data_IF_812854164692
#
_entry.id   IF_812854164692
#
_cell.length_a   1.000
_cell.length_b   1.000
_cell.length_c   1.000
_cell.angle_alpha   90.00
_cell.angle_beta   90.00
_cell.angle_gamma   90.00
#
_symmetry.space_group_name_H-M   'P 1'
#
loop_
_entity.id
_entity.type
_entity.pdbx_description
1 polymer ?
#
# COMPACT_ATOMS: atom_id res chain seq x y z
N UNK A 1 15.15 25.53 -12.50
CA UNK A 1 14.17 24.93 -12.94
C UNK A 1 13.16 24.43 -12.27
N UNK A 2 11.68 25.14 -12.74
CA UNK A 2 10.55 24.70 -12.28
C UNK A 2 10.18 24.04 -11.34
N UNK A 3 9.52 24.21 -10.09
CA UNK A 3 9.45 22.03 -9.62
C UNK A 3 8.72 21.34 -9.99
N UNK A 4 8.92 20.58 -10.36
CA UNK A 4 8.37 19.29 -11.29
C UNK A 4 7.37 18.88 -10.44
N UNK A 5 6.02 18.80 -11.81
CA UNK A 5 4.89 18.89 -11.28
C UNK A 5 4.94 16.69 -10.75
N UNK A 6 3.39 16.62 -10.30
CA UNK A 6 3.29 15.06 -9.40
C UNK A 6 3.53 13.80 -10.80
N UNK A 7 2.96 14.20 -12.07
CA UNK A 7 3.32 13.13 -12.86
C UNK A 7 4.76 12.75 -13.45
N UNK A 8 4.90 13.94 -13.70
CA UNK A 8 6.53 14.19 -14.30
C UNK A 8 7.38 12.85 -13.03
N UNK A 9 7.23 13.73 -11.90
CA UNK A 9 7.95 13.20 -10.80
C UNK A 9 7.65 11.16 -10.65
N UNK A 10 6.23 11.06 -10.47
CA UNK A 10 6.04 9.91 -10.57
C UNK A 10 6.67 8.61 -11.74
N UNK A 11 6.23 9.47 -13.38
CA UNK A 11 7.10 8.89 -14.43
C UNK A 11 8.53 8.66 -14.26
N UNK A 12 9.08 9.87 -13.91
CA UNK A 12 10.89 9.97 -13.55
C UNK A 12 11.20 8.43 -12.38
N UNK A 13 10.46 8.42 -11.12
CA UNK A 13 10.47 6.98 -10.34
C UNK A 13 10.41 5.70 -11.21
N UNK A 14 8.91 5.98 -11.67
CA UNK A 14 8.62 4.46 -12.33
C UNK A 14 9.92 4.04 -13.69
N UNK A 15 10.38 5.15 -14.36
CA UNK A 15 10.54 4.81 -15.39
C UNK A 15 12.31 4.32 -14.68
N UNK A 16 13.04 4.18 -13.56
CA UNK A 16 13.91 3.92 -12.78
C UNK A 16 13.74 2.96 -12.05
N UNK A 17 12.56 2.78 -11.55
CA UNK A 17 12.30 1.42 -10.90
C UNK A 17 11.74 0.59 -11.64
N UNK A 18 11.78 0.22 -12.74
CA UNK A 18 11.20 -0.40 -13.51
C UNK A 18 11.70 -1.80 -14.06
N UNK A 19 13.11 -1.51 -13.38
CA UNK A 19 14.38 -2.41 -13.36
C UNK A 19 14.82 -3.43 -12.51
N UNK A 20 13.69 -2.98 -11.24
CA UNK A 20 13.24 -3.67 -10.07
C UNK A 20 12.29 -4.32 -9.82
N UNK A 21 12.60 -5.68 -9.17
CA UNK A 21 11.55 -6.86 -8.76
C UNK A 21 10.76 -6.47 -7.94
N UNK A 22 9.30 -7.89 -7.44
CA UNK A 22 8.98 -7.90 -6.08
C UNK A 22 9.80 -7.70 -5.04
N UNK A 23 11.21 -7.97 -4.50
CA UNK A 23 11.57 -8.19 -3.40
C UNK A 23 12.89 -7.69 -3.45
N UNK A 24 13.12 -6.95 -2.06
CA UNK A 24 14.52 -6.90 -1.78
C UNK A 24 15.05 -8.49 -0.94
N UNK A 25 15.96 -8.32 -1.10
CA UNK A 25 16.49 -9.96 -0.96
C UNK A 25 15.73 -10.81 -1.29
N UNK A 26 15.42 -11.82 -0.52
CA UNK A 26 14.50 -13.05 -1.02
C UNK A 26 13.00 -12.86 -0.49
N UNK A 27 13.09 -11.81 0.41
CA UNK A 27 11.82 -12.04 0.96
C UNK A 27 10.93 -10.67 1.41
N UNK A 28 11.55 -9.36 1.62
CA UNK A 28 10.83 -8.31 1.74
C UNK A 28 9.92 -7.80 0.37
N UNK A 29 8.75 -7.03 0.39
CA UNK A 29 8.38 -6.15 -0.45
C UNK A 29 9.02 -5.22 -1.03
N UNK A 30 9.36 -5.27 -2.31
CA UNK A 30 10.14 -3.58 -2.87
C UNK A 30 9.12 -2.84 -2.58
N UNK A 31 8.92 -1.83 -2.11
CA UNK A 31 8.19 -0.38 -1.64
C UNK A 31 8.36 0.80 -2.77
N UNK A 32 9.55 0.71 -3.30
CA UNK A 32 9.88 1.99 -4.11
C UNK A 32 8.49 2.69 -4.74
N UNK A 33 8.13 1.80 -5.83
CA UNK A 33 7.05 2.53 -6.37
C UNK A 33 5.83 3.04 -5.51
N UNK A 34 5.55 2.78 -4.36
CA UNK A 34 4.39 2.68 -3.91
C UNK A 34 4.94 4.36 -2.88
N UNK A 35 6.19 4.27 -2.20
CA UNK A 35 6.88 5.34 -1.18
C UNK A 35 6.92 6.47 -2.26
N UNK A 36 7.67 6.34 -3.86
CA UNK A 36 7.94 7.58 -4.51
C UNK A 36 6.54 8.29 -4.92
N UNK A 37 5.47 7.42 -5.06
CA UNK A 37 4.39 7.85 -5.47
C UNK A 37 3.92 8.44 -3.94
N UNK A 38 3.79 8.40 -2.97
CA UNK A 38 3.37 8.57 -1.48
C UNK A 38 4.22 10.06 -1.38
N UNK A 39 5.38 10.04 -1.61
CA UNK A 39 6.42 11.30 -1.73
C UNK A 39 6.11 12.31 -2.45
N UNK A 40 5.39 12.60 -3.90
CA UNK A 40 5.07 12.76 -4.77
C UNK A 40 3.81 13.66 -4.14
N UNK A 41 2.75 12.65 -3.77
CA UNK A 41 1.57 13.51 -2.97
C UNK A 41 1.99 13.83 -2.17
N UNK A 42 2.75 14.10 -0.40
CA UNK A 42 3.03 14.91 0.14
C UNK A 42 3.82 15.85 -0.18
N UNK A 43 4.04 16.33 -1.86
CA UNK A 43 4.50 17.56 -2.42
C UNK A 43 5.59 17.55 -2.07
N UNK A 44 6.73 16.23 -2.05
CA UNK A 44 7.82 16.36 -2.28
C UNK A 44 8.18 16.00 -3.47
N UNK A 45 7.74 16.41 -4.96
CA UNK A 45 8.19 16.27 -6.15
C UNK A 45 9.54 16.28 -6.52
N UNK A 46 10.13 17.15 -6.17
CA UNK A 46 11.33 17.53 -6.35
C UNK A 46 12.49 16.65 -5.97
N UNK A 47 12.41 16.01 -4.62
CA UNK A 47 12.78 14.90 -4.13
C UNK A 47 12.73 13.66 -4.52
N UNK A 48 11.97 13.24 -5.33
CA UNK A 48 11.51 11.97 -5.62
C UNK A 48 12.91 11.12 -6.47
N UNK A 49 13.13 12.08 -7.26
CA UNK A 49 14.55 11.63 -8.22
C UNK A 49 15.99 10.80 -7.25
N UNK A 50 16.14 11.80 -6.62
CA UNK A 50 17.20 11.56 -5.30
C UNK A 50 17.19 10.81 -4.67
N UNK A 51 15.21 10.75 -3.71
CA UNK A 51 15.34 9.61 -2.93
C UNK A 51 15.30 8.13 -4.09
N UNK A 52 14.42 7.93 -5.05
CA UNK A 52 14.64 7.07 -5.66
C UNK A 52 16.00 6.34 -5.96
N UNK A 53 16.85 7.29 -6.36
CA UNK A 53 18.21 6.66 -6.24
C UNK A 53 19.34 6.57 -5.24
N UNK A 54 18.95 6.96 -4.27
CA UNK A 54 19.35 6.44 -2.80
C UNK A 54 18.63 5.04 -2.35
N UNK A 55 17.24 4.87 -2.67
CA UNK A 55 16.98 3.59 -2.73
C UNK A 55 17.21 2.48 -3.46
N UNK A 56 17.55 2.46 -4.15
CA UNK A 56 18.06 1.60 -5.69
C UNK A 56 19.62 1.38 -5.43
N UNK A 57 20.49 2.32 -5.00
CA UNK A 57 22.18 1.39 -4.50
C UNK A 57 21.52 1.10 -2.72
N UNK A 58 20.98 1.62 -1.97
CA UNK A 58 21.29 1.05 -0.66
C UNK A 58 19.91 -0.15 -0.27
N UNK A 59 19.55 -0.28 -1.54
CA UNK A 59 18.39 -1.59 -1.33
C UNK A 59 18.91 -2.97 -2.37
N UNK A 60 19.19 -3.98 -2.08
CA UNK A 60 19.31 -4.94 -2.45
C UNK A 60 17.89 -5.91 -3.30
N UNK A 61 17.61 -4.66 -3.98
CA UNK A 61 16.65 -5.29 -5.20
C UNK A 61 16.66 -6.15 -6.09
N UNK A 62 15.78 -7.78 -6.14
CA UNK A 62 16.17 -8.60 -7.03
C UNK A 62 15.51 -8.26 -8.21
N UNK A 63 16.00 -8.88 -9.22
CA UNK A 63 15.11 -8.53 -10.47
C UNK A 63 13.95 -8.69 -10.61
N UNK A 64 13.18 -8.24 -11.41
CA UNK A 64 11.77 -9.12 -11.79
C UNK A 64 11.96 -10.80 -11.79
N UNK A 65 11.05 -11.55 -11.45
CA UNK A 65 11.01 -13.50 -12.32
C UNK A 65 10.72 -12.80 -13.51
N UNK A 66 11.97 -13.80 -14.34
CA UNK A 66 11.78 -14.37 -15.12
C UNK A 66 10.46 -14.88 -15.89
N UNK A 67 9.43 -15.05 -16.65
CA UNK A 67 8.09 -15.68 -16.93
C UNK A 67 8.96 -16.86 -17.66
N UNK A 68 8.03 -17.65 -17.33
CA UNK A 68 8.62 -19.59 -17.28
C UNK A 68 7.41 -20.04 -18.19
N UNK A 69 5.98 -19.38 -18.62
CA UNK A 69 4.76 -19.84 -19.26
C UNK A 69 3.42 -19.19 -19.09
N UNK A 70 2.92 -19.06 -20.27
CA UNK A 70 1.34 -18.29 -19.69
C UNK A 70 0.53 -18.70 -18.50
N UNK A 71 -0.21 -17.93 -17.76
CA UNK A 71 -1.06 -18.83 -17.04
C UNK A 71 -2.73 -18.45 -17.60
N UNK A 72 -2.59 -20.05 -17.97
CA UNK A 72 -3.94 -20.29 -18.82
C UNK A 72 -5.00 -20.53 -17.37
N UNK A 73 -4.49 -21.36 -16.51
CA UNK A 73 -4.99 -21.66 -15.30
C UNK A 73 -4.98 -20.98 -13.87
N UNK A 74 -5.32 -19.64 -13.66
CA UNK A 74 -5.14 -18.44 -13.20
C UNK A 74 -5.41 -19.18 -11.72
N UNK A 75 -7.07 -19.92 -11.07
CA UNK A 75 -6.62 -20.57 -9.88
C UNK A 75 -5.97 -21.17 -9.51
N UNK A 76 -5.38 -22.35 -9.88
CA UNK A 76 -3.90 -22.99 -9.40
C UNK A 76 -2.38 -22.47 -9.27
N UNK A 77 -2.46 -21.44 -10.57
CA UNK A 77 -1.58 -20.61 -10.05
C UNK A 77 -1.24 -19.02 -9.55
N UNK A 78 -2.60 -18.92 -8.36
CA UNK A 78 -2.25 -17.99 -7.29
C UNK A 78 -1.94 -18.41 -6.09
N UNK A 79 -0.81 -17.63 -5.86
CA UNK A 79 0.06 -17.90 -4.31
C UNK A 79 1.55 -18.67 -4.82
N UNK A 80 1.44 -19.00 -6.40
CA UNK A 80 2.97 -19.83 -6.29
C UNK A 80 4.29 -18.59 -6.77
N UNK A 81 4.66 -18.44 -6.08
CA UNK A 81 6.20 -17.18 -5.91
C UNK A 81 6.71 -17.31 -7.08
N UNK A 82 7.28 -18.46 -7.65
CA UNK A 82 7.96 -18.80 -8.92
C UNK A 82 7.18 -17.94 -10.49
N UNK A 83 5.82 -17.96 -10.38
CA UNK A 83 5.22 -17.40 -11.43
C UNK A 83 4.96 -16.02 -11.79
N UNK A 84 5.60 -15.47 -10.71
CA UNK A 84 5.83 -13.74 -10.64
C UNK A 84 5.43 -13.40 -12.27
N UNK A 85 6.66 -13.67 -12.62
CA UNK A 85 7.00 -12.91 -14.11
C UNK A 85 6.04 -13.38 -15.23
N UNK A 86 5.10 -14.54 -14.64
CA UNK A 86 3.90 -15.24 -16.05
C UNK A 86 2.93 -13.88 -15.25
N UNK A 87 2.84 -13.32 -14.24
CA UNK A 87 1.42 -12.94 -13.65
C UNK A 87 1.83 -11.53 -14.33
N UNK A 88 3.06 -11.20 -14.24
CA UNK A 88 3.30 -9.63 -15.05
C UNK A 88 2.80 -9.51 -16.48
N UNK A 89 3.33 -10.42 -17.48
CA UNK A 89 3.22 -10.73 -18.56
C UNK A 89 1.48 -11.14 -18.48
N UNK A 90 0.75 -11.50 -18.19
CA UNK A 90 -0.58 -12.15 -17.89
C UNK A 90 -1.34 -10.44 -17.93
N UNK A 91 -0.69 -9.96 -17.34
CA UNK A 91 -1.67 -8.26 -17.20
C UNK A 91 -1.04 -7.41 -17.50
N UNK A 92 -0.04 -7.52 -18.52
CA UNK A 92 0.74 -6.36 -19.44
C UNK A 92 -0.45 -6.93 -20.70
N UNK A 93 -0.35 -7.83 -20.97
CA UNK A 93 -1.37 -8.10 -21.76
C UNK A 93 -3.04 -7.72 -21.75
N UNK A 94 -3.06 -8.57 -20.25
CA UNK A 94 -5.28 -7.70 -20.57
C UNK A 94 -4.42 -6.65 -20.78
N UNK A 95 -4.08 -5.58 -20.19
CA UNK A 95 -4.30 -3.96 -19.70
C UNK A 95 -3.66 -3.37 -21.42
N UNK A 96 -3.10 -4.10 -22.32
CA UNK A 96 -2.96 -3.73 -23.82
C UNK A 96 -4.56 -3.96 -24.32
N UNK A 97 -4.79 -4.78 -23.92
CA UNK A 97 -6.33 -5.25 -24.92
C UNK A 97 -7.94 -4.47 -24.09
N UNK A 98 -7.59 -4.25 -22.83
CA UNK A 98 -9.05 -3.69 -22.23
C UNK A 98 -8.34 -2.71 -21.50
N UNK A 99 -9.63 -2.00 -21.23
CA UNK A 99 -9.27 -0.85 -20.02
C UNK A 99 -8.85 -0.89 -18.71
N UNK A 100 -7.96 -0.39 -18.51
CA UNK A 100 -7.68 -0.69 -17.17
C UNK A 100 -8.31 -0.55 -15.70
N UNK A 101 -9.43 0.01 -16.02
CA UNK A 101 -10.45 -0.35 -14.90
C UNK A 101 -11.60 -1.35 -15.05
N UNK A 102 -11.70 -2.21 -16.14
CA UNK A 102 -12.30 -3.53 -16.74
C UNK A 102 -11.68 -4.28 -16.35
N UNK A 103 -10.28 -4.56 -16.22
CA UNK A 103 -8.83 -5.64 -15.87
C UNK A 103 -9.09 -5.62 -13.94
N UNK A 104 -9.18 -4.08 -13.69
CA UNK A 104 -8.98 -3.93 -12.27
C UNK A 104 -10.69 -4.93 -11.33
N UNK A 105 -11.64 -4.53 -12.52
CA UNK A 105 -12.40 -5.01 -11.68
C UNK A 105 -12.91 -6.51 -11.87
N UNK A 106 -12.81 -6.69 -13.12
CA UNK A 106 -12.75 -8.19 -13.64
C UNK A 106 -11.73 -8.93 -12.64
N UNK A 107 -10.76 -8.54 -11.86
CA UNK A 107 -9.41 -9.67 -10.99
C UNK A 107 -10.06 -9.35 -9.85
N UNK A 108 -10.84 -7.85 -9.18
CA UNK A 108 -10.94 -7.71 -7.92
C UNK A 108 -11.80 -8.86 -7.18
N UNK A 109 -12.50 -9.46 -7.38
CA UNK A 109 -13.62 -10.81 -6.91
C UNK A 109 -12.41 -11.89 -6.78
N UNK A 110 -11.15 -12.13 -7.62
CA UNK A 110 -10.34 -12.96 -7.62
C UNK A 110 -9.24 -12.59 -6.62
N UNK A 111 -8.63 -11.61 -6.57
CA UNK A 111 -7.40 -11.63 -5.90
C UNK A 111 -7.94 -11.22 -4.10
N UNK A 112 -9.12 -10.49 -4.00
CA UNK A 112 -9.75 -9.88 -2.50
C UNK A 112 -9.54 -11.32 -1.48
N UNK A 113 -10.06 -12.28 -1.98
CA UNK A 113 -10.04 -13.31 -0.84
C UNK A 113 -8.25 -13.54 -0.42
N UNK A 114 -7.20 -12.98 -1.13
CA UNK A 114 -6.27 -13.93 -0.86
C UNK A 114 -5.29 -12.49 -0.62
N UNK A 115 -5.85 -11.53 -0.40
CA UNK A 115 -5.58 -10.05 -0.37
C UNK A 115 -4.35 -10.12 0.96
N UNK A 116 -4.61 -10.57 2.25
CA UNK A 116 -3.77 -10.71 3.64
C UNK A 116 -2.20 -11.15 2.85
N UNK A 117 -2.18 -11.87 1.68
CA UNK A 117 -1.15 -12.36 1.32
C UNK A 117 0.44 -11.16 1.24
N UNK A 118 1.47 -11.40 1.70
CA UNK A 118 2.61 -10.73 1.73
C UNK A 118 2.06 -9.41 2.82
N UNK A 119 1.81 -9.40 4.08
CA UNK A 119 1.10 -8.26 4.91
C UNK A 119 0.33 -7.13 3.53
N UNK A 120 -0.57 -7.76 2.70
CA UNK A 120 -1.20 -7.16 1.66
C UNK A 120 -0.76 -5.64 0.20
N UNK A 121 1.04 -6.25 0.63
CA UNK A 121 1.72 -5.36 -0.67
C UNK A 121 1.13 -5.36 -1.57
N UNK A 122 0.53 -6.48 -2.20
CA UNK A 122 -0.12 -6.34 -4.04
C UNK A 122 -1.23 -5.57 -3.96
N UNK A 123 -2.35 -5.41 -2.91
CA UNK A 123 -3.19 -4.67 -2.62
C UNK A 123 -2.88 -3.09 -2.40
N UNK A 124 -1.65 -2.98 -1.70
CA UNK A 124 -1.18 -1.55 -1.67
C UNK A 124 -0.30 -1.06 -2.66
N UNK A 125 0.02 -1.98 -3.36
CA UNK A 125 1.29 -1.53 -4.76
C UNK A 125 0.24 -1.32 -5.68
N UNK A 126 -1.09 -2.16 -5.86
CA UNK A 126 -2.22 -1.93 -6.85
C UNK A 126 -2.70 -0.54 -6.67
N UNK A 127 -3.10 0.05 -5.43
CA UNK A 127 -4.22 0.75 -5.03
C UNK A 127 -3.27 2.52 -5.41
N UNK A 128 -1.59 2.28 -5.04
CA UNK A 128 -0.70 3.33 -5.86
C UNK A 128 -0.89 3.51 -7.04
N UNK A 129 -0.45 2.54 -8.10
CA UNK A 129 -0.60 2.37 -8.99
C UNK A 129 -2.40 2.71 -9.97
N UNK A 130 -3.69 2.41 -8.97
CA UNK A 130 -4.41 3.06 -9.52
C UNK A 130 -4.85 4.54 -9.26
N UNK A 131 -4.11 5.07 -8.21
CA UNK A 131 -4.34 6.44 -7.80
C UNK A 131 -3.37 7.35 -8.84
N UNK A 132 -1.90 7.00 -9.46
CA UNK A 132 -1.27 7.85 -10.22
C UNK A 132 -2.04 7.45 -11.90
N UNK A 133 -2.88 6.44 -11.82
CA UNK A 133 -3.50 6.55 -13.37
C UNK A 133 -4.67 6.97 -13.28
N UNK A 134 -5.35 7.35 -12.26
CA UNK A 134 -6.39 8.80 -12.08
C UNK A 134 -6.16 9.93 -11.84
N UNK A 135 -4.64 10.30 -11.86
CA UNK A 135 -4.14 11.84 -11.28
C UNK A 135 -3.77 12.18 -12.72
N UNK A 136 -3.63 11.02 -13.73
CA UNK A 136 -3.06 11.66 -14.93
C UNK A 136 -4.17 11.45 -15.89
N UNK A 137 -4.35 12.59 -16.74
CA UNK A 137 -5.63 12.87 -17.77
C UNK A 137 -4.89 11.49 -19.26
N UNK A 138 -3.67 11.32 -18.94
CA UNK A 138 -3.23 10.17 -20.39
C UNK A 138 -1.93 9.63 -19.57
N UNK A 139 -2.55 8.21 -18.70
CA UNK A 139 -2.07 7.17 -18.40
C UNK A 139 -0.42 6.91 -19.41
N UNK A 140 0.50 6.75 -18.71
CA UNK A 140 1.73 6.57 -19.40
C UNK A 140 2.18 5.20 -19.51
N UNK A 141 2.98 4.20 -20.67
CA UNK A 141 3.02 2.68 -20.33
C UNK A 141 3.58 2.23 -18.87
N UNK A 142 4.59 3.26 -18.47
CA UNK A 142 5.28 3.09 -16.95
C UNK A 142 3.84 3.21 -15.93
N UNK A 143 2.86 3.94 -16.09
CA UNK A 143 1.91 3.40 -15.18
C UNK A 143 1.18 2.48 -15.29
N UNK A 144 0.78 2.26 -16.94
CA UNK A 144 0.44 0.82 -16.81
C UNK A 144 1.01 -0.43 -16.66
N UNK A 145 2.24 -0.38 -16.89
CA UNK A 145 3.11 -1.49 -16.68
C UNK A 145 3.16 -1.38 -14.84
N UNK A 146 3.22 -0.63 -13.95
CA UNK A 146 2.88 -0.49 -12.73
C UNK A 146 2.14 -1.07 -11.99
N UNK A 147 0.35 -1.23 -13.07
CA UNK A 147 -0.76 -1.60 -12.27
C UNK A 147 -0.56 -3.29 -12.75
N UNK A 148 0.00 -3.06 -13.69
CA UNK A 148 0.60 -4.80 -14.21
C UNK A 148 0.99 -5.62 -12.96
N UNK A 149 2.19 -4.70 -12.53
CA UNK A 149 3.21 -5.08 -11.48
C UNK A 149 2.52 -5.31 -9.93
N UNK A 150 1.45 -4.07 -9.57
CA UNK A 150 1.02 -4.32 -8.74
C UNK A 150 -0.09 -5.65 -8.50
N UNK A 151 -0.90 -5.79 -9.64
CA UNK A 151 -1.89 -7.02 -9.77
C UNK A 151 -1.19 -8.24 -9.84
N UNK A 152 0.14 -8.06 -10.60
CA UNK A 152 1.18 -9.59 -10.47
C UNK A 152 1.80 -10.00 -8.78
N UNK A 153 1.73 -9.01 -8.31
CA UNK A 153 2.26 -9.29 -6.51
C UNK A 153 1.13 -9.21 -6.06
N UNK A 154 0.27 -9.22 -6.52
CA UNK A 154 -1.28 -9.24 -5.48
C UNK A 154 -1.12 -10.80 -5.85
N UNK A 155 -1.62 -11.24 -7.06
CA UNK A 155 -1.43 -12.49 -7.69
C UNK A 155 -0.36 -13.77 -6.98
N UNK A 156 0.53 -13.58 -7.16
CA UNK A 156 1.76 -14.22 -6.70
C UNK A 156 1.96 -14.18 -5.24
N UNK A 157 1.70 -12.95 -4.22
CA UNK A 157 1.48 -13.52 -2.91
C UNK A 157 0.06 -13.95 -2.45
N UNK A 158 -0.69 -14.42 -3.20
CA UNK A 158 -2.44 -14.63 -3.18
C UNK A 158 -2.10 -15.49 -1.95
N UNK A 159 -2.84 -15.08 -0.56
CA UNK A 159 -2.72 -16.14 0.65
C UNK A 159 -4.39 -15.75 0.87
N UNK A 160 -4.96 -16.85 0.82
CA UNK A 160 -6.40 -16.93 1.88
C UNK A 160 -6.32 -16.75 2.83
N UNK A 161 -7.18 -15.82 3.49
CA UNK A 161 -7.80 -15.41 5.10
C UNK A 161 -7.91 -17.15 5.72
N UNK A 162 -7.89 -17.16 7.11
CA UNK A 162 -7.74 -18.11 7.64
C UNK A 162 -9.52 -18.44 7.59
N UNK A 163 -9.66 -17.35 8.24
CA UNK A 163 -11.72 -17.89 8.45
C UNK A 163 -12.54 -17.82 7.62
N UNK A 164 -11.90 -17.45 6.39
CA UNK A 164 -12.17 -17.18 4.86
C UNK A 164 -13.64 -15.74 4.94
N UNK A 165 -13.98 -15.90 3.60
CA UNK A 165 -15.04 -14.88 3.55
C UNK A 165 -16.20 -14.16 4.65
N UNK A 166 -15.63 -13.14 5.27
CA UNK A 166 -17.57 -12.81 6.00
C UNK A 166 -18.12 -12.25 5.46
N UNK A 167 -19.35 -13.42 5.94
CA UNK A 167 -20.55 -12.94 5.31
C UNK A 167 -21.00 -12.06 5.91
N UNK A 168 -22.40 -11.08 5.71
CA UNK A 168 -22.61 -10.02 6.28
C UNK A 168 -23.72 -8.99 5.63
N UNK A 169 -24.54 -8.39 6.10
CA UNK A 169 -25.85 -7.98 5.59
C UNK A 169 -25.16 -6.71 4.53
N UNK A 170 -26.35 -5.99 3.57
CA UNK A 170 -25.53 -5.23 2.73
C UNK A 170 -25.25 -4.23 2.84
N UNK A 171 -24.28 -3.31 2.71
CA UNK A 171 -24.01 -1.94 3.33
C UNK A 171 -23.98 -0.84 1.97
N UNK A 172 -24.88 0.18 2.14
CA UNK A 172 -24.32 1.18 1.03
C UNK A 172 -22.73 1.09 0.72
N UNK A 173 -22.46 2.10 0.04
CA UNK A 173 -20.85 2.60 -0.85
C UNK A 173 -21.12 3.92 0.70
N UNK A 174 -21.75 4.68 0.88
CA UNK A 174 -21.80 5.38 1.84
C UNK A 174 -21.41 5.26 3.57
N UNK A 175 -22.21 4.19 3.63
CA UNK A 175 -21.89 3.69 4.91
C UNK A 175 -20.63 2.70 5.04
N UNK A 176 -19.85 2.31 3.70
CA UNK A 176 -18.41 1.26 3.52
C UNK A 176 -17.53 2.61 3.68
N UNK A 177 -17.84 3.66 2.84
CA UNK A 177 -16.62 4.92 3.20
C UNK A 177 -16.36 4.97 4.78
N UNK A 178 -17.13 5.60 5.58
CA UNK A 178 -18.16 5.87 7.09
C UNK A 178 -16.47 4.69 7.73
N UNK A 179 -17.39 3.30 7.34
CA UNK A 179 -16.92 2.43 7.98
C UNK A 179 -15.13 2.05 7.97
N UNK A 180 -14.87 2.48 6.75
CA UNK A 180 -13.45 2.49 6.52
C UNK A 180 -12.40 3.15 7.12
N UNK A 181 -13.24 4.57 7.35
CA UNK A 181 -13.26 5.71 8.42
C UNK A 181 -12.10 5.55 9.52
N UNK A 182 -13.79 4.55 10.42
CA UNK A 182 -14.01 4.42 11.69
C UNK A 182 -12.52 3.20 11.80
N UNK A 183 -12.49 2.08 10.50
CA UNK A 183 -11.38 1.13 11.07
C UNK A 183 -10.10 1.99 10.88
N UNK A 184 -9.14 2.71 9.90
CA UNK A 184 -8.51 3.19 9.86
C UNK A 184 -8.01 4.13 11.13
N UNK A 185 -9.03 4.81 11.80
CA UNK A 185 -8.47 5.68 12.87
C UNK A 185 -8.85 4.49 14.04
N UNK A 186 -9.44 3.12 14.65
CA UNK A 186 -9.53 2.67 15.10
C UNK A 186 -8.10 1.96 15.41
N UNK A 187 -7.59 1.24 14.41
CA UNK A 187 -5.82 0.90 14.21
C UNK A 187 -4.68 1.64 14.33
N UNK A 188 -4.73 2.93 13.85
CA UNK A 188 -4.28 4.27 14.14
C UNK A 188 -4.21 4.58 15.79
N UNK A 189 -5.16 4.12 16.54
CA UNK A 189 -5.24 4.06 18.02
C UNK A 189 -4.36 2.87 18.23
N UNK A 190 -5.03 1.84 17.63
CA UNK A 190 -4.09 0.73 18.23
C UNK A 190 -2.39 1.11 18.33
N UNK A 191 -1.72 0.86 17.23
CA UNK A 191 -0.71 1.00 16.80
C UNK A 191 0.08 2.20 17.96
N UNK A 192 -0.26 3.26 18.69
CA UNK A 192 -0.31 4.54 19.56
C UNK A 192 -0.41 3.46 21.14
N UNK A 193 -0.84 2.46 21.18
CA UNK A 193 -1.20 1.74 22.38
C UNK A 193 -0.33 0.18 22.39
N UNK A 194 -0.23 -0.24 21.55
CA UNK A 194 1.13 -1.30 21.32
C UNK A 194 1.87 -0.75 21.39
N UNK A 195 2.62 0.25 20.49
CA UNK A 195 3.79 0.44 20.93
C UNK A 195 4.98 -0.58 20.73
N UNK A 196 4.40 -1.32 18.93
CA UNK A 196 5.36 -2.60 19.01
C UNK A 196 6.70 -2.31 18.87
N UNK A 197 7.55 -3.62 19.26
CA UNK A 197 8.67 -4.00 19.32
C UNK A 197 9.08 -4.30 17.74
N UNK A 198 8.67 -3.94 16.44
CA UNK A 198 8.64 -4.23 15.29
C UNK A 198 7.47 -3.29 14.62
N UNK A 199 8.02 -2.04 14.35
CA UNK A 199 7.18 -0.89 14.03
C UNK A 199 6.36 -1.62 12.71
N UNK A 200 7.04 -2.06 11.52
CA UNK A 200 6.29 -2.05 10.32
C UNK A 200 5.30 -2.92 10.18
N UNK A 201 5.12 -3.98 10.79
CA UNK A 201 3.69 -5.20 10.32
C UNK A 201 2.52 -4.15 10.80
N UNK A 202 2.18 -3.48 11.99
CA UNK A 202 1.69 -3.00 12.71
C UNK A 202 0.89 -1.56 11.21
N UNK A 203 2.03 -1.09 10.75
CA UNK A 203 1.53 0.30 10.13
C UNK A 203 0.69 -0.50 8.86
N UNK A 204 0.40 -1.36 8.10
CA UNK A 204 -0.07 -2.17 7.60
C UNK A 204 -1.77 -1.99 7.51
N UNK A 205 -2.12 -2.39 9.05
CA UNK A 205 -3.34 -2.14 9.55
C UNK A 205 -4.21 -0.68 8.96
N UNK A 206 -3.42 0.03 8.74
CA UNK A 206 -3.46 1.67 8.39
C UNK A 206 -3.58 2.23 7.56
N UNK A 207 -2.49 1.63 6.70
CA UNK A 207 -1.80 1.65 5.00
C UNK A 207 -3.02 1.03 4.37
N UNK A 208 -3.47 -0.48 4.74
CA UNK A 208 -3.99 -1.25 3.72
C UNK A 208 -5.33 -0.86 3.22
N UNK A 209 -6.06 -0.49 4.87
CA UNK A 209 -7.56 -0.26 4.10
C UNK A 209 -7.79 1.19 3.74
N UNK A 210 -6.49 2.52 4.13
CA UNK A 210 -6.62 3.08 3.16
C UNK A 210 -6.05 3.48 1.74
N UNK A 211 -5.71 2.26 1.21
CA UNK A 211 -5.67 1.57 0.04
C UNK A 211 -6.80 1.25 -0.38
N UNK A 212 -7.27 0.53 0.43
CA UNK A 212 -8.70 -0.16 0.09
C UNK A 212 -9.43 1.03 -0.35
N UNK A 213 -9.30 1.86 0.08
CA UNK A 213 -10.58 3.32 -0.56
C UNK A 213 -10.34 3.80 -1.51
N UNK A 214 -9.15 4.20 -2.04
CA UNK A 214 -8.93 4.29 -3.44
C UNK A 214 -8.84 3.24 -4.50
N UNK A 215 -8.93 1.98 -4.37
CA UNK A 215 -9.26 0.92 -5.52
C UNK A 215 -10.81 1.59 -5.26
N UNK A 216 -11.47 1.38 -4.10
CA UNK A 216 -12.94 1.17 -4.22
C UNK A 216 -13.60 2.56 -5.01
N UNK A 217 -13.46 3.31 -4.92
CA UNK A 217 -13.72 4.51 -6.39
C UNK A 217 -14.25 3.97 -7.14
N UNK A 218 -13.13 2.84 -7.80
CA UNK A 218 -13.19 2.18 -9.22
C UNK A 218 -13.58 0.99 -9.44
N UNK A 219 -14.02 0.40 -8.30
CA UNK A 219 -14.89 -0.96 -8.20
C UNK A 219 -17.00 -0.62 -8.19
N UNK A 220 -17.55 -1.93 -8.61
CA UNK A 220 -19.09 -1.30 -8.64
C UNK A 220 -19.28 -1.68 -6.91
N UNK A 221 -20.60 -1.00 -6.49
CA UNK A 221 -21.02 -0.81 -5.39
C UNK A 221 -21.46 -2.04 -4.25
N UNK A 222 -21.44 -2.79 -6.01
CA UNK A 222 -22.00 -4.46 -4.55
C UNK A 222 -20.70 -4.99 -4.02
N UNK A 223 -19.39 -4.57 -4.68
CA UNK A 223 -18.13 -5.76 -4.37
C UNK A 223 -18.10 -4.46 -2.91
N UNK A 224 -18.24 -3.61 -2.29
CA UNK A 224 -18.29 -2.64 -1.20
C UNK A 224 -17.44 -3.41 0.24
N UNK A 225 -19.20 -3.39 0.42
CA UNK A 225 -19.07 -4.15 1.36
C UNK A 225 -18.42 -5.68 2.03
N UNK A 226 -18.13 -6.46 0.62
CA UNK A 226 -17.36 -7.44 0.77
C UNK A 226 -15.97 -7.12 1.18
N UNK A 227 -15.49 -6.37 0.71
CA UNK A 227 -14.05 -5.77 0.47
C UNK A 227 -13.76 -5.26 1.86
N UNK A 228 -14.82 -4.48 2.54
CA UNK A 228 -14.85 -3.98 3.67
C UNK A 228 -14.71 -4.92 4.76
N UNK A 229 -15.25 -6.00 4.62
CA UNK A 229 -15.30 -6.96 6.02
C UNK A 229 -13.76 -7.99 5.84
N UNK A 230 -13.47 -7.94 4.61
CA UNK A 230 -12.31 -8.91 3.82
C UNK A 230 -10.96 -7.59 4.69
N UNK A 231 -10.79 -6.71 4.70
CA UNK A 231 -9.81 -5.57 5.01
C UNK A 231 -9.81 -5.68 6.43
N UNK A 232 -10.86 -5.68 6.91
CA UNK A 232 -11.00 -5.48 8.32
C UNK A 232 -10.64 -6.61 9.35
N UNK A 233 -11.20 -8.20 8.72
CA UNK A 233 -10.29 -9.37 8.99
C UNK A 233 -9.08 -9.57 9.02
N UNK A 234 -8.69 -9.03 8.03
CA UNK A 234 -7.10 -8.97 7.50
C UNK A 234 -6.54 -8.06 8.88
N UNK A 235 -7.05 -7.13 8.67
CA UNK A 235 -6.68 -6.06 10.19
C UNK A 235 -6.67 -6.77 11.24
N UNK A 236 -7.64 -7.72 11.50
CA UNK A 236 -7.77 -8.45 12.93
C UNK A 236 -6.48 -9.29 12.75
N UNK A 237 -6.40 -10.35 11.65
CA UNK A 237 -5.28 -10.85 11.68
C UNK A 237 -3.84 -10.76 11.96
N UNK A 238 -3.22 -9.92 11.32
CA UNK A 238 -2.47 -8.73 11.38
C UNK A 238 -1.96 -8.58 12.98
N UNK A 239 -3.04 -7.73 13.43
CA UNK A 239 -2.86 -7.36 15.09
C UNK A 239 -2.94 -8.98 15.77
N UNK A 240 -3.79 -9.54 15.47
CA UNK A 240 -3.51 -10.92 16.06
C UNK A 240 -1.83 -11.29 16.50
N UNK A 241 -1.30 -11.33 14.68
CA UNK A 241 0.12 -11.60 14.74
C UNK A 241 0.96 -10.78 15.05
N UNK A 242 0.88 -9.32 14.84
CA UNK A 242 2.05 -8.39 15.35
C UNK A 242 1.81 -7.33 16.35
N UNK A 243 0.66 -7.40 17.13
CA UNK A 243 0.31 -6.57 18.05
C UNK A 243 0.63 -7.15 19.24
N UNK A 244 1.19 -8.23 19.54
CA UNK A 244 1.19 -8.93 21.18
C UNK A 244 0.32 -8.55 22.46
N UNK A 245 0.54 -9.16 23.01
CA UNK A 245 -0.15 -9.38 24.42
C UNK A 245 -0.09 -8.02 25.72
N UNK A 246 0.58 -6.98 24.56
CA UNK A 246 0.70 -5.93 25.44
C UNK A 246 0.00 -4.23 24.53
N UNK A 247 -1.09 -4.21 25.04
CA UNK A 247 -1.77 -3.09 25.14
C UNK A 247 -0.88 -1.94 26.52
N UNK A 248 -0.25 -0.90 26.29
CA UNK A 248 -0.50 -0.21 27.18
C UNK A 248 -1.37 0.51 27.70
N UNK A 249 -1.94 0.16 29.82
CA UNK A 249 -3.22 1.23 29.76
C UNK A 249 -3.02 1.87 29.25
N UNK A 250 -2.22 3.22 29.04
CA UNK A 250 -2.05 4.50 28.73
C UNK A 250 -1.90 4.75 27.29
N UNK A 251 -2.46 4.76 26.09
CA UNK A 251 -1.76 5.36 24.44
C UNK A 251 -0.96 6.45 25.04
N UNK A 252 -0.13 6.43 23.88
CA UNK A 252 0.93 7.59 23.73
C UNK A 252 0.44 8.87 23.63
N UNK A 253 0.36 10.14 24.47
CA UNK A 253 -0.46 11.11 24.21
C UNK A 253 0.12 11.55 22.94
N UNK A 254 -1.41 12.04 21.70
CA UNK A 254 -1.21 12.58 20.70
C UNK A 254 -0.50 13.97 20.63
N UNK A 255 0.90 13.59 19.69
CA UNK A 255 1.61 14.98 19.64
C UNK A 255 0.53 15.81 18.97
N UNK A 256 0.34 17.20 19.73
CA UNK A 256 -0.21 17.72 19.62
C UNK A 256 0.62 19.15 18.41
N UNK A 257 1.91 19.12 19.29
CA UNK A 257 2.99 20.51 18.45
C UNK A 257 3.04 19.83 17.08
N UNK A 258 3.36 18.91 16.45
CA UNK A 258 3.05 18.27 15.39
C UNK A 258 2.22 18.47 14.16
N UNK A 259 2.30 19.22 12.64
CA UNK A 259 1.87 19.14 11.95
C UNK A 259 1.71 17.80 11.49
N UNK A 260 0.94 17.08 10.37
CA UNK A 260 1.05 16.28 9.12
C UNK A 260 2.51 16.58 8.34
N UNK A 261 2.36 18.34 8.49
CA UNK A 261 3.73 18.99 6.91
C UNK A 261 4.81 18.35 7.94
N UNK A 262 5.04 18.90 9.20
CA UNK A 262 6.49 18.34 9.90
C UNK A 262 6.47 17.09 9.78
N UNK A 263 5.84 15.95 9.96
CA UNK A 263 5.96 14.86 10.13
C UNK A 263 6.52 13.99 8.57
N UNK A 264 5.57 15.02 7.18
CA UNK A 264 5.84 14.48 6.22
C UNK A 264 7.31 15.01 6.22
N UNK A 265 7.88 15.98 6.44
CA UNK A 265 9.41 16.33 6.57
C UNK A 265 10.11 15.65 6.93
N UNK A 266 10.07 15.59 8.38
CA UNK A 266 10.47 14.27 8.97
C UNK A 266 10.72 13.37 8.30
N UNK A 267 9.56 12.28 7.69
CA UNK A 267 9.68 11.36 6.85
C UNK A 267 10.29 11.57 5.59
N UNK A 268 10.56 12.04 4.64
CA UNK A 268 11.38 12.55 3.81
C UNK A 268 12.83 12.45 4.48
N UNK A 269 13.33 13.24 5.36
CA UNK A 269 14.53 13.17 5.95
C UNK A 269 15.15 11.99 5.95
N UNK A 270 13.74 11.23 7.02
CA UNK A 270 14.05 9.94 7.28
C UNK A 270 14.72 8.76 6.10
N UNK A 271 14.11 9.51 5.02
CA UNK A 271 14.17 8.37 4.06
C UNK A 271 13.19 6.72 3.72
N UNK A 272 12.45 6.65 4.98
CA UNK A 272 12.07 5.64 5.40
C UNK A 272 10.57 5.41 4.56
N UNK A 273 11.00 3.84 4.03
CA UNK A 273 9.55 4.02 2.87
C UNK A 273 8.36 3.56 3.60
N UNK A 274 8.27 3.24 4.60
CA UNK A 274 7.23 2.91 5.57
C UNK A 274 6.95 4.18 6.27
N UNK A 275 7.87 5.11 6.57
CA UNK A 275 7.39 6.36 7.41
C UNK A 275 6.39 7.05 6.02
N UNK A 276 6.61 7.63 5.36
CA UNK A 276 6.50 7.95 3.95
C UNK A 276 5.10 7.89 4.09
N UNK A 277 4.84 6.42 3.52
CA UNK A 277 3.41 5.81 3.61
C UNK A 277 2.72 6.13 4.42
N UNK A 278 2.72 5.87 5.32
CA UNK A 278 2.07 6.44 7.17
C UNK A 278 1.74 7.24 7.01
N UNK A 279 2.87 8.78 6.62
CA UNK A 279 2.38 9.93 7.07
C UNK A 279 1.25 10.36 5.46
N UNK A 280 1.30 9.82 4.37
CA UNK A 280 0.47 10.30 3.26
C UNK A 280 -0.94 9.75 3.55
N UNK A 281 -0.56 8.34 4.20
CA UNK A 281 -2.22 7.77 4.40
C UNK A 281 -2.98 8.68 5.79
N UNK A 282 -1.85 8.58 6.72
CA UNK A 282 -2.97 9.27 7.54
C UNK A 282 -3.35 10.60 7.51
N UNK A 283 -2.43 11.52 6.95
CA UNK A 283 -2.76 12.68 6.30
C UNK A 283 -4.17 12.83 5.44
N UNK A 284 -4.03 11.87 4.49
CA UNK A 284 -5.58 11.49 3.50
C UNK A 284 -6.80 11.39 4.20
N UNK A 285 -6.30 10.38 5.38
CA UNK A 285 -7.25 9.53 6.09
C UNK A 285 -8.06 10.83 7.14
N UNK A 286 -7.58 12.10 7.35
CA UNK A 286 -7.84 12.99 8.57
C UNK A 286 -8.26 13.91 7.67
N UNK A 287 -7.85 14.37 6.62
CA UNK A 287 -8.69 15.68 5.18
C UNK A 287 -9.90 14.61 5.46
N UNK A 288 -10.15 13.57 5.30
CA UNK A 288 -11.44 13.01 4.98
C UNK A 288 -12.61 12.54 6.06
N UNK A 289 -11.67 12.64 7.33
CA UNK A 289 -12.41 12.56 8.60
C UNK A 289 -11.20 12.83 9.75
N UNK A 290 -11.33 13.94 10.33
CA UNK A 290 -10.46 14.63 11.29
C UNK A 290 -10.43 13.76 12.76
N UNK A 291 -8.95 13.05 12.67
CA UNK A 291 -8.92 11.96 14.55
C UNK A 291 -7.86 12.22 14.35
N UNK A 292 -7.21 13.21 16.35
CA UNK A 292 -5.87 12.77 16.27
C UNK A 292 -5.55 11.16 16.02
N UNK A 293 -5.73 10.31 16.48
CA UNK A 293 -4.71 9.19 16.33
C UNK A 293 -4.52 8.91 15.31
N UNK A 294 -4.36 9.61 13.81
CA UNK A 294 -3.82 9.48 12.96
C UNK A 294 -2.58 9.97 12.87
N UNK A 295 -2.23 11.37 13.53
CA UNK A 295 -1.01 12.01 13.98
C UNK A 295 -0.16 11.68 14.61
N UNK A 296 -0.87 11.10 16.02
CA UNK A 296 -0.42 10.19 16.91
C UNK A 296 0.60 8.81 15.96
N UNK A 297 -0.08 8.12 15.31
CA UNK A 297 0.21 7.11 14.64
C UNK A 297 1.28 7.10 13.92
N UNK A 298 1.23 8.26 13.09
CA UNK A 298 2.50 9.04 12.22
C UNK A 298 3.24 9.13 12.56
N UNK A 299 3.17 9.53 13.31
CA UNK A 299 4.79 10.25 14.48
C UNK A 299 5.21 9.28 15.85
N UNK A 300 4.38 8.31 15.79
CA UNK A 300 4.78 6.99 16.91
C UNK A 300 5.55 5.84 15.70
N UNK A 301 5.15 5.79 14.89
CA UNK A 301 6.06 5.21 13.89
C UNK A 301 7.35 5.63 13.61
N UNK A 302 7.05 7.15 13.11
CA UNK A 302 8.16 7.78 12.42
C UNK A 302 9.66 7.86 13.45
N UNK A 303 8.73 8.06 15.08
CA UNK A 303 9.69 7.97 16.06
C UNK A 303 10.45 6.47 15.88
N UNK A 304 9.61 5.55 15.95
CA UNK A 304 9.98 4.04 16.29
C UNK A 304 10.73 3.80 15.03
N UNK A 305 10.95 3.63 14.55
CA UNK A 305 11.30 3.52 12.97
C UNK A 305 13.28 4.18 12.62
N UNK A 306 13.02 5.48 13.14
CA UNK A 306 14.28 6.35 13.73
C UNK A 306 15.07 5.75 14.19
N UNK A 307 14.49 5.29 15.84
CA UNK A 307 15.09 4.49 16.46
C UNK A 307 16.00 3.81 16.09
N UNK A 308 15.52 2.75 15.34
CA UNK A 308 15.93 2.10 14.72
C UNK A 308 16.99 1.43 14.15
N UNK A 309 17.16 2.75 12.98
CA UNK A 309 17.40 2.91 11.84
C UNK A 309 19.20 3.27 12.28
N UNK A 310 19.34 4.07 13.56
CA UNK A 310 21.06 4.06 14.30
C UNK A 310 20.89 5.37 13.81
N UNK A 311 22.08 6.37 14.72
CA UNK A 311 22.70 7.30 14.28
C UNK A 311 23.12 7.61 13.18
N UNK A 312 22.59 8.31 11.49
CA UNK A 312 22.93 8.43 10.26
C UNK A 312 24.59 8.70 10.71
#
# INVERSE_FOLDING_TARGET
MGSLDYTEAVNVALDRLRTTGFYIGHFFANHGPMAAEALAKLGYCDEVDGWVDANIHHRQHGPLPDPTQPITEWQTSLGQRDRGGDWVELFRRELAEAAWRDVLQRWWPRLLPGCAGSLTHGLIRTAHAVRSLRDSAQPTELQMDELARGLALWATTYQPLETGPVDGGNLDAGAVDRALSELTAEYAGHYTSTMPSFPVPLIHTITAPAAMRLLLAEVPADLHALSLRTIAEVNRELFVAFGGQRMVDTPAQPDTERTFSDLAAAAVELGDEHAIKICEAAARENALRPDPRYLGAASAATNLIRQRSGPT
#
